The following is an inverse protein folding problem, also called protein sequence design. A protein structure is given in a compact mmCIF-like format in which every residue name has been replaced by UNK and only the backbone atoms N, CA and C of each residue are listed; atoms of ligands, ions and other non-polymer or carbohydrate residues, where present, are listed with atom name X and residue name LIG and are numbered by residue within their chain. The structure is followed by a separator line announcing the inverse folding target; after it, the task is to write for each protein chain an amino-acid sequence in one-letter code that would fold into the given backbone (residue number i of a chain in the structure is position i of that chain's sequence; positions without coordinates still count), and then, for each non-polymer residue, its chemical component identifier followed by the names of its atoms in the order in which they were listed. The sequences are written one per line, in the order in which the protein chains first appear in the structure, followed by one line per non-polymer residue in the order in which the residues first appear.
data_IF_536752130363
#
_entry.id   IF_536752130363
#
_cell.length_a   1.000
_cell.length_b   1.000
_cell.length_c   1.000
_cell.angle_alpha   90.00
_cell.angle_beta   90.00
_cell.angle_gamma   90.00
#
_symmetry.space_group_name_H-M   'P 1'
#
loop_
_entity.id
_entity.type
_entity.pdbx_description
1 polymer ?
#
# COMPACT_ATOMS: atom_id res chain seq x y z
N UNK A 1 0.86 -21.02 -9.63
CA UNK A 1 1.29 -19.69 -9.06
C UNK A 1 0.39 -19.68 -7.24
N UNK A 2 1.45 -20.29 -6.76
CA UNK A 2 0.44 -20.75 -4.92
C UNK A 2 -0.64 -19.29 -4.46
N UNK A 3 -0.71 -18.30 -4.80
CA UNK A 3 -1.55 -17.36 -4.59
C UNK A 3 -3.27 -17.55 -5.65
N UNK A 4 -2.99 -18.12 -6.72
CA UNK A 4 -3.85 -18.27 -8.10
C UNK A 4 -4.64 -19.61 -7.71
N UNK A 5 -3.54 -20.57 -7.38
CA UNK A 5 -3.52 -22.03 -6.78
C UNK A 5 -4.83 -21.80 -5.50
N UNK A 6 -4.29 -21.45 -4.57
CA UNK A 6 -5.15 -21.18 -3.45
C UNK A 6 -6.31 -20.30 -3.11
N UNK A 7 -6.68 -19.43 -4.27
CA UNK A 7 -7.80 -18.66 -4.32
C UNK A 7 -7.76 -17.76 -3.06
N UNK A 8 -6.93 -17.52 -2.36
CA UNK A 8 -6.86 -16.67 -1.00
C UNK A 8 -6.53 -15.38 -1.54
N UNK A 9 -7.67 -14.26 -1.09
CA UNK A 9 -7.06 -13.05 -0.74
C UNK A 9 -5.37 -12.59 -0.04
N UNK A 10 -5.24 -11.54 -1.04
CA UNK A 10 -4.08 -11.04 -0.29
C UNK A 10 -3.49 -9.52 -0.42
N UNK A 11 -3.02 -9.18 0.48
CA UNK A 11 -2.44 -7.78 0.88
C UNK A 11 -1.01 -7.22 0.01
N UNK A 12 -0.65 -6.60 -1.28
CA UNK A 12 0.44 -6.08 -1.84
C UNK A 12 0.84 -4.30 -0.90
N UNK A 13 1.56 -5.01 -0.70
CA UNK A 13 2.42 -4.42 0.68
C UNK A 13 3.52 -3.34 0.03
N UNK A 14 4.06 -1.92 0.31
CA UNK A 14 4.41 -1.27 -0.73
C UNK A 14 5.00 -0.34 0.56
N UNK A 15 6.16 0.05 0.75
CA UNK A 15 7.33 0.36 2.13
C UNK A 15 7.00 1.59 1.68
N UNK A 16 7.08 2.56 2.33
CA UNK A 16 8.11 4.17 2.33
C UNK A 16 9.19 4.25 1.27
N UNK A 17 10.35 3.11 1.82
CA UNK A 17 11.54 3.05 1.09
C UNK A 17 11.13 2.85 -0.66
N UNK A 18 10.26 1.67 -0.88
CA UNK A 18 10.16 1.00 -2.13
C UNK A 18 9.38 2.10 -3.02
N UNK A 19 8.51 2.95 -2.58
CA UNK A 19 7.38 4.18 -2.85
C UNK A 19 8.75 5.47 -3.20
N UNK A 20 10.21 5.17 -2.80
CA UNK A 20 11.39 6.03 -2.63
C UNK A 20 12.46 5.55 -3.69
N UNK A 21 12.42 4.03 -3.77
CA UNK A 21 13.40 3.17 -5.30
C UNK A 21 12.88 3.65 -6.19
N UNK A 22 11.96 3.49 -6.88
CA UNK A 22 11.33 3.40 -7.82
C UNK A 22 10.21 4.55 -8.03
N UNK A 23 9.90 5.33 -9.01
CA UNK A 23 8.95 6.21 -9.33
C UNK A 23 7.60 5.50 -8.75
N UNK A 24 6.40 6.19 -8.13
CA UNK A 24 5.19 5.75 -7.47
C UNK A 24 4.45 5.45 -9.19
N UNK A 25 4.52 6.02 -10.14
CA UNK A 25 3.58 5.30 -11.50
C UNK A 25 3.61 3.87 -12.16
N UNK A 26 5.37 3.78 -11.98
CA UNK A 26 5.61 2.25 -12.28
C UNK A 26 5.40 1.45 -11.24
N UNK A 27 5.29 1.35 -9.97
CA UNK A 27 4.46 0.46 -9.10
C UNK A 27 3.17 0.57 -9.25
N UNK A 28 2.17 1.66 -9.49
CA UNK A 28 1.37 1.15 -10.13
C UNK A 28 0.86 0.76 -11.45
N UNK A 29 1.76 1.19 -12.64
CA UNK A 29 1.37 0.69 -13.50
C UNK A 29 1.75 -1.06 -13.66
N UNK A 30 2.44 -1.45 -12.81
CA UNK A 30 3.29 -2.77 -12.58
C UNK A 30 1.81 -3.44 -12.27
N UNK A 31 1.34 -3.01 -10.45
CA UNK A 31 0.12 -4.30 -10.33
C UNK A 31 -1.03 -3.39 -11.33
N UNK A 32 -1.63 -2.48 -11.91
CA UNK A 32 -2.29 -2.56 -12.88
C UNK A 32 -2.63 -3.37 -13.95
N UNK A 33 -1.13 -3.90 -14.74
CA UNK A 33 -1.09 -4.54 -15.75
C UNK A 33 -1.23 -6.46 -14.89
N UNK A 34 -0.96 -6.47 -13.52
CA UNK A 34 -1.29 -7.55 -13.37
C UNK A 34 -2.72 -7.69 -12.73
N UNK A 35 -3.62 -6.52 -12.14
CA UNK A 35 -4.92 -7.19 -12.67
C UNK A 35 -5.68 -7.43 -13.90
N UNK A 36 -4.45 -6.87 -14.68
CA UNK A 36 -5.60 -7.25 -15.81
C UNK A 36 -5.01 -8.41 -16.82
N UNK A 37 -3.85 -9.27 -16.37
CA UNK A 37 -3.53 -10.58 -16.52
C UNK A 37 -3.99 -11.50 -15.28
N UNK A 38 -4.57 -10.95 -14.09
CA UNK A 38 -5.14 -11.72 -13.23
C UNK A 38 -6.38 -11.54 -12.52
N UNK A 39 -7.34 -11.08 -13.46
CA UNK A 39 -9.01 -10.67 -13.26
C UNK A 39 -9.67 -10.83 -12.03
N UNK A 40 -9.33 -12.38 -11.85
CA UNK A 40 -10.16 -12.91 -10.42
C UNK A 40 -9.20 -12.96 -8.99
N UNK A 41 -7.92 -11.66 -9.37
CA UNK A 41 -7.28 -11.97 -8.39
C UNK A 41 -7.82 -11.02 -6.92
N UNK A 42 -8.01 -11.45 -5.69
CA UNK A 42 -8.91 -10.31 -5.01
C UNK A 42 -7.83 -9.51 -4.06
N UNK A 43 -7.35 -8.50 -3.77
CA UNK A 43 -6.11 -7.87 -3.34
C UNK A 43 -6.79 -6.64 -2.93
N UNK A 44 -5.82 -6.11 -1.98
CA UNK A 44 -5.49 -4.84 -1.33
C UNK A 44 -4.19 -4.02 -1.74
N UNK A 45 -4.28 -2.48 -2.05
CA UNK A 45 -3.16 -2.52 -1.93
C UNK A 45 -2.81 -1.37 -0.68
N UNK A 46 -1.99 -1.49 -0.25
CA UNK A 46 -1.27 -1.29 1.31
C UNK A 46 0.01 -0.57 1.25
N UNK A 47 -0.50 1.11 1.85
CA UNK A 47 1.01 1.41 2.21
C UNK A 47 1.39 1.32 3.79
N UNK A 48 2.52 0.62 3.31
CA UNK A 48 2.80 0.28 5.23
C UNK A 48 4.58 1.66 5.41
N UNK A 49 4.07 1.44 6.26
CA UNK A 49 5.08 2.22 7.49
C UNK A 49 5.12 3.58 7.05
N UNK A 50 4.09 4.23 6.70
CA UNK A 50 3.82 5.76 6.04
C UNK A 50 3.89 6.93 7.16
N UNK A 51 4.62 7.78 6.80
CA UNK A 51 3.87 9.36 7.82
C UNK A 51 2.82 10.12 6.90
N UNK A 52 2.65 11.17 7.60
CA UNK A 52 1.42 11.75 7.66
C UNK A 52 1.45 11.80 5.38
N UNK A 53 2.14 12.76 5.31
CA UNK A 53 2.33 13.57 3.88
C UNK A 53 2.26 12.31 2.88
N UNK A 54 2.80 10.93 3.10
CA UNK A 54 2.96 9.93 1.80
C UNK A 54 1.53 8.77 2.24
N UNK A 55 0.83 8.89 3.87
CA UNK A 55 -0.48 8.56 3.43
C UNK A 55 -1.33 9.45 2.74
N UNK A 56 -1.41 10.93 2.73
CA UNK A 56 -2.29 11.65 2.28
C UNK A 56 -2.24 11.20 0.75
N UNK A 57 -0.96 11.51 -0.17
CA UNK A 57 -0.77 10.84 -1.47
C UNK A 57 -1.34 9.73 -1.58
N UNK A 58 -0.72 8.90 -0.82
CA UNK A 58 -1.70 7.57 -1.02
C UNK A 58 -3.35 7.62 -1.33
N UNK A 59 -3.79 8.39 -0.26
CA UNK A 59 -5.32 8.22 -0.54
C UNK A 59 -5.72 8.91 -1.39
N UNK A 60 -4.84 10.40 -1.79
CA UNK A 60 -5.30 11.00 -2.86
C UNK A 60 -5.39 10.71 -4.59
N UNK A 61 -4.47 9.33 -4.52
CA UNK A 61 -3.97 8.95 -5.57
C UNK A 61 -5.41 7.75 -6.12
N UNK A 62 -5.80 7.50 -5.34
CA UNK A 62 -7.30 6.73 -5.48
C UNK A 62 -6.77 5.36 -5.34
N UNK A 63 -5.31 5.05 -5.45
CA UNK A 63 -4.59 3.69 -6.20
C UNK A 63 -4.69 2.82 -4.85
N UNK A 64 -4.72 3.27 -3.96
CA UNK A 64 -4.01 2.49 -2.43
C UNK A 64 -5.31 2.30 -1.54
N UNK A 65 -6.27 1.11 -1.21
CA UNK A 65 -7.12 0.52 -0.67
C UNK A 65 -6.57 1.32 1.01
N UNK A 66 -5.57 1.09 1.33
CA UNK A 66 -5.67 1.05 2.45
C UNK A 66 -3.71 1.50 3.29
N UNK A 67 -3.86 2.48 4.53
CA UNK A 67 -2.88 2.87 4.68
C UNK A 67 -2.38 2.50 6.13
N UNK A 68 -1.15 2.49 6.45
CA UNK A 68 -0.70 2.83 7.89
C UNK A 68 -0.10 3.64 7.92
N UNK A 69 -0.62 4.83 9.31
CA UNK A 69 0.69 5.55 9.43
C UNK A 69 0.93 5.22 10.63
N UNK A 70 2.27 5.22 10.65
CA UNK A 70 3.47 4.87 11.80
C UNK A 70 3.74 5.72 12.28
N UNK A 71 3.19 6.24 13.17
CA UNK A 71 3.49 7.48 14.31
C UNK A 71 4.32 6.44 15.99
N UNK A 72 4.96 5.41 15.73
CA UNK A 72 5.27 4.13 16.79
C UNK A 72 6.42 5.47 17.83
N UNK A 73 7.29 5.91 17.11
CA UNK A 73 8.69 6.61 18.15
C UNK A 73 7.72 7.65 18.45
N UNK A 74 6.24 8.33 18.41
CA UNK A 74 5.96 9.49 18.98
C UNK A 74 5.47 8.97 20.40
N UNK A 75 5.61 9.81 21.68
CA UNK A 75 4.41 9.39 22.95
C UNK A 75 3.23 9.11 22.81
N UNK A 76 2.56 8.10 23.53
CA UNK A 76 1.29 7.65 23.29
C UNK A 76 0.53 8.78 22.94
N UNK A 77 0.29 9.75 23.49
CA UNK A 77 -0.83 11.00 23.29
C UNK A 77 -0.90 11.68 21.72
N UNK A 78 0.41 11.34 21.57
CA UNK A 78 1.28 12.37 20.37
C UNK A 78 1.00 11.25 19.03
N UNK A 79 1.01 9.77 19.12
CA UNK A 79 0.41 8.81 18.49
C UNK A 79 -0.94 8.63 18.14
N UNK A 80 -1.62 8.86 18.98
CA UNK A 80 -3.24 8.86 18.72
C UNK A 80 -3.62 9.91 18.27
N UNK A 81 -3.28 10.91 18.38
CA UNK A 81 -3.47 12.39 17.69
C UNK A 81 -3.06 12.59 16.02
N UNK A 82 -1.97 11.76 15.98
CA UNK A 82 -1.52 11.36 14.33
C UNK A 82 -1.95 10.26 13.63
N UNK A 83 -2.69 9.28 14.09
CA UNK A 83 -3.29 8.27 14.08
C UNK A 83 -5.12 8.33 13.49
#
# INVERSE_FOLDING_TARGET
SLFLDSQAPFIIQISKGARSYTHKTMLEGLIRSAEQVFPDAIFAVHLDHGDEETCYDCINSGFYSSVMIDASSEPFDKNIEIT
#
